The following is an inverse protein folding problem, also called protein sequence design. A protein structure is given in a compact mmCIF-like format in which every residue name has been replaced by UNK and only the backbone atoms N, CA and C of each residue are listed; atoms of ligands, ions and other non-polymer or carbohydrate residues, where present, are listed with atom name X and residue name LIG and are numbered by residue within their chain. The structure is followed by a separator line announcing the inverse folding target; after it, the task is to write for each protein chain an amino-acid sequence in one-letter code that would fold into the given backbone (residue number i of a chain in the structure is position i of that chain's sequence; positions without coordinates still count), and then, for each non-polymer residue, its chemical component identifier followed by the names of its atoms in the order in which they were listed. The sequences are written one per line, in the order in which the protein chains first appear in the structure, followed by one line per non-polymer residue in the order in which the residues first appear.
data_IF_633061070334
#
_entry.id   IF_633061070334
#
_cell.length_a   1.000
_cell.length_b   1.000
_cell.length_c   1.000
_cell.angle_alpha   90.00
_cell.angle_beta   90.00
_cell.angle_gamma   90.00
#
_symmetry.space_group_name_H-M   'P 1'
#
loop_
_entity.id
_entity.type
_entity.pdbx_description
1 polymer ?
#
# COMPACT_ATOMS: atom_id res chain seq x y z
N UNK A 1 -7.12 1.48 -31.92
CA UNK A 1 -5.99 2.28 -30.94
C UNK A 1 -6.22 3.81 -30.70
N UNK A 2 -6.86 4.22 -31.27
CA UNK A 2 -6.42 6.20 -31.35
C UNK A 2 -7.73 6.46 -30.49
N UNK A 3 -9.22 5.92 -30.35
CA UNK A 3 -10.03 5.85 -29.59
C UNK A 3 -9.85 5.53 -28.08
N UNK A 4 -8.73 4.81 -27.72
CA UNK A 4 -8.90 5.03 -26.28
C UNK A 4 -7.78 6.13 -25.89
N UNK A 5 -7.07 6.67 -26.86
CA UNK A 5 -6.15 8.17 -26.29
C UNK A 5 -7.10 9.56 -26.14
N UNK A 6 -8.03 9.51 -27.43
CA UNK A 6 -9.23 10.33 -27.25
C UNK A 6 -10.03 10.30 -25.64
N UNK A 7 -10.35 8.81 -25.23
CA UNK A 7 -11.19 8.82 -23.96
C UNK A 7 -10.50 9.27 -22.90
N UNK A 8 -9.18 8.93 -22.60
CA UNK A 8 -8.38 9.37 -22.31
C UNK A 8 -7.85 10.60 -21.48
N UNK A 9 -7.92 11.95 -23.04
CA UNK A 9 -7.23 12.91 -22.84
C UNK A 9 -8.61 13.79 -22.32
N UNK A 10 -9.86 13.56 -22.71
CA UNK A 10 -11.11 14.17 -22.40
C UNK A 10 -11.39 13.82 -20.50
N UNK A 11 -11.06 12.70 -20.18
CA UNK A 11 -10.93 12.85 -18.89
C UNK A 11 -10.30 13.30 -18.07
N UNK A 12 -8.85 13.44 -18.35
CA UNK A 12 -7.75 14.25 -17.90
C UNK A 12 -8.04 15.66 -18.13
N UNK A 13 -8.36 16.48 -19.16
CA UNK A 13 -8.77 17.35 -19.28
C UNK A 13 -9.54 17.64 -18.50
N UNK A 14 -10.89 17.27 -18.18
CA UNK A 14 -12.02 17.57 -17.04
C UNK A 14 -11.90 17.08 -15.43
N UNK A 15 -10.62 16.43 -14.73
CA UNK A 15 -9.86 16.98 -13.71
C UNK A 15 -9.01 17.99 -13.60
N UNK A 16 -8.78 18.38 -14.56
CA UNK A 16 -7.54 19.38 -15.06
C UNK A 16 -8.59 20.85 -14.51
N UNK A 17 -9.78 20.70 -15.13
CA UNK A 17 -10.29 22.09 -14.77
C UNK A 17 -11.18 22.01 -13.73
N UNK A 18 -11.14 20.65 -12.89
CA UNK A 18 -11.47 20.66 -11.15
C UNK A 18 -11.01 20.81 -10.26
N UNK A 19 -10.09 20.58 -10.91
CA UNK A 19 -9.13 20.02 -9.80
C UNK A 19 -7.39 20.66 -9.89
N UNK A 20 -7.46 21.31 -10.87
CA UNK A 20 -6.21 21.54 -11.47
C UNK A 20 -4.64 20.40 -11.44
N UNK A 21 -4.90 19.25 -11.77
CA UNK A 21 -4.43 18.22 -11.06
C UNK A 21 -2.68 17.73 -11.89
N UNK A 22 -2.90 18.41 -13.10
CA UNK A 22 -1.55 18.72 -13.83
C UNK A 22 -0.72 19.46 -12.42
N UNK A 23 -0.96 21.04 -12.33
CA UNK A 23 -0.41 21.95 -11.59
C UNK A 23 -0.10 21.23 -10.34
N UNK A 24 -1.11 20.35 -9.97
CA UNK A 24 -0.42 20.07 -8.34
C UNK A 24 0.46 19.28 -8.31
N UNK A 25 0.67 18.37 -9.71
CA UNK A 25 1.41 17.25 -9.92
C UNK A 25 2.85 17.86 -10.30
N UNK A 26 2.90 18.58 -11.18
CA UNK A 26 4.31 19.14 -11.48
C UNK A 26 5.06 20.19 -9.98
N UNK A 27 4.03 20.87 -9.63
CA UNK A 27 4.81 21.43 -8.48
C UNK A 27 5.20 20.53 -7.02
N UNK A 28 4.03 19.21 -7.15
CA UNK A 28 4.64 18.24 -5.91
C UNK A 28 5.19 17.42 -6.36
N UNK A 29 5.59 16.80 -7.34
CA UNK A 29 6.52 15.56 -7.58
C UNK A 29 7.57 16.07 -8.55
N UNK A 30 6.98 16.29 -10.14
CA UNK A 30 7.84 16.28 -11.20
C UNK A 30 9.32 17.62 -10.62
N UNK A 31 8.73 19.25 -10.41
CA UNK A 31 9.03 20.09 -10.22
C UNK A 31 9.90 20.51 -9.15
N UNK A 32 9.66 19.53 -7.79
CA UNK A 32 10.16 19.80 -6.48
C UNK A 32 11.97 19.01 -6.26
N UNK A 33 11.99 20.58 -6.26
CA UNK A 33 13.43 20.13 -5.71
C UNK A 33 13.72 19.55 -4.39
N UNK A 34 15.03 18.79 -4.96
CA UNK A 34 15.50 18.03 -3.43
C UNK A 34 16.88 18.25 -3.30
N UNK A 35 16.87 18.51 -1.99
CA UNK A 35 18.73 18.95 -1.54
C UNK A 35 19.55 18.41 -1.71
N UNK A 36 20.91 18.64 -2.58
CA UNK A 36 21.73 17.64 -3.16
C UNK A 36 22.36 16.80 -1.66
N UNK A 37 22.26 17.18 -0.56
CA UNK A 37 22.82 16.63 0.61
C UNK A 37 22.28 15.42 1.55
N UNK A 38 21.36 15.04 0.78
CA UNK A 38 20.31 13.56 1.28
C UNK A 38 21.04 12.86 1.33
N UNK A 39 21.51 12.46 2.68
CA UNK A 39 21.58 10.82 2.57
C UNK A 39 21.10 9.88 2.70
N UNK A 40 21.31 8.37 2.35
CA UNK A 40 20.77 7.25 2.73
C UNK A 40 19.63 6.86 3.37
N UNK A 41 19.58 7.48 4.15
CA UNK A 41 18.32 7.53 5.74
C UNK A 41 16.93 7.99 5.18
N UNK A 42 16.89 8.79 4.42
CA UNK A 42 15.65 9.70 3.88
C UNK A 42 14.89 8.51 3.47
N UNK A 43 15.10 7.43 2.42
CA UNK A 43 14.52 6.22 2.17
C UNK A 43 13.87 5.55 3.33
N UNK A 44 14.28 5.83 4.34
CA UNK A 44 13.50 4.65 5.25
C UNK A 44 11.86 5.25 5.54
N UNK A 45 11.83 7.20 5.31
CA UNK A 45 10.26 7.13 5.28
C UNK A 45 9.53 6.77 4.21
N UNK A 46 10.19 6.49 3.12
CA UNK A 46 9.48 5.79 2.01
C UNK A 46 9.30 4.07 2.02
N UNK A 47 10.27 3.29 2.19
CA UNK A 47 10.01 2.04 3.10
C UNK A 47 8.91 1.84 3.86
N UNK A 48 8.75 2.75 4.99
CA UNK A 48 7.71 2.26 6.31
C UNK A 48 6.41 2.82 5.44
N UNK A 49 6.51 3.87 4.95
CA UNK A 49 5.43 3.88 4.04
C UNK A 49 4.74 2.29 3.15
N UNK A 50 5.89 2.25 2.48
CA UNK A 50 5.54 0.71 1.54
C UNK A 50 5.12 -0.03 2.15
N UNK A 51 5.92 -0.20 3.29
CA UNK A 51 5.71 -1.41 4.74
C UNK A 51 3.85 -1.24 4.99
N UNK A 52 3.47 0.35 5.42
CA UNK A 52 2.36 0.11 6.22
C UNK A 52 1.39 -0.30 4.85
N UNK A 53 1.35 0.14 3.50
CA UNK A 53 0.59 -0.59 2.61
C UNK A 53 0.67 -2.06 2.59
N UNK A 54 1.71 -2.58 2.39
CA UNK A 54 1.51 -4.18 2.74
C UNK A 54 1.12 -4.81 3.97
N UNK A 55 1.39 -3.76 5.10
CA UNK A 55 0.38 -4.09 6.37
C UNK A 55 -1.01 -4.12 6.08
N UNK A 56 -1.75 -3.11 5.83
CA UNK A 56 -2.98 -2.85 5.15
C UNK A 56 -3.45 -4.27 4.60
N UNK A 57 -2.85 -4.59 3.45
CA UNK A 57 -3.09 -5.38 2.52
C UNK A 57 -3.60 -6.93 2.94
N UNK A 58 -1.87 -7.03 3.84
CA UNK A 58 -2.16 -8.54 4.69
C UNK A 58 -2.57 -8.86 5.68
N UNK A 59 -3.37 -7.19 6.41
CA UNK A 59 -3.96 -7.50 7.36
C UNK A 59 -5.20 -7.37 7.39
N UNK A 60 -6.37 -6.46 6.45
CA UNK A 60 -7.05 -6.96 5.52
C UNK A 60 -7.44 -8.64 5.03
N UNK A 61 -6.52 -8.83 4.42
CA UNK A 61 -7.00 -10.45 4.31
C UNK A 61 -6.83 -11.19 5.41
N UNK A 62 -6.13 -11.22 6.67
CA UNK A 62 -5.85 -12.00 7.62
C UNK A 62 -7.18 -11.75 8.42
N UNK A 63 -8.26 -10.61 8.43
CA UNK A 63 -9.30 -10.34 9.17
C UNK A 63 -10.24 -11.19 8.08
N UNK A 64 -10.22 -11.79 7.17
CA UNK A 64 -11.10 -12.19 6.75
C UNK A 64 -11.76 -13.53 7.37
N UNK A 65 -10.55 -13.88 7.95
CA UNK A 65 -10.47 -15.35 8.03
C UNK A 65 -10.52 -15.58 9.95
N UNK A 66 -9.97 -14.32 10.23
CA UNK A 66 -9.47 -14.73 12.22
C UNK A 66 -11.16 -14.19 12.82
N UNK A 67 -11.18 -15.50 13.73
CA UNK A 67 -12.60 -14.95 14.51
C UNK A 67 -11.83 -14.82 15.50
N UNK A 68 -12.37 -13.61 16.62
CA UNK A 68 -12.35 -12.20 17.32
C UNK A 68 -13.22 -13.20 18.71
N UNK A 69 -13.21 -14.64 19.11
CA UNK A 69 -13.43 -14.58 20.55
C UNK A 69 -12.27 -15.85 21.13
N UNK A 70 -12.38 -15.57 22.53
CA UNK A 70 -11.43 -16.27 23.27
C UNK A 70 -11.51 -18.05 23.06
N UNK A 71 -12.38 -18.52 22.50
CA UNK A 71 -12.54 -20.09 22.39
C UNK A 71 -11.70 -20.25 21.11
N UNK A 72 -12.06 -19.72 19.93
CA UNK A 72 -11.61 -19.93 18.29
C UNK A 72 -10.87 -19.13 17.63
N UNK A 73 -9.91 -18.11 18.46
CA UNK A 73 -8.84 -17.36 18.43
C UNK A 73 -7.79 -18.23 17.98
N UNK A 74 -7.33 -18.89 18.52
CA UNK A 74 -5.88 -19.69 18.07
C UNK A 74 -6.30 -20.97 17.41
N UNK A 75 -7.62 -21.17 16.64
CA UNK A 75 -7.89 -22.01 16.12
C UNK A 75 -7.90 -21.32 14.48
N UNK A 76 -8.45 -20.47 14.24
CA UNK A 76 -8.53 -19.55 13.12
C UNK A 76 -7.45 -19.01 12.76
N UNK A 77 -6.14 -18.91 13.59
CA UNK A 77 -4.73 -18.37 13.27
C UNK A 77 -4.18 -19.82 12.38
N UNK A 78 -4.69 -21.18 13.40
CA UNK A 78 -4.00 -22.10 12.50
C UNK A 78 -4.83 -22.07 11.14
N UNK A 79 -6.25 -21.91 10.78
CA UNK A 79 -6.72 -22.39 10.13
C UNK A 79 -6.42 -21.59 8.65
N UNK A 80 -5.38 -20.10 9.10
CA UNK A 80 -5.39 -19.51 8.33
C UNK A 80 -3.83 -20.30 7.85
N UNK A 81 -2.98 -20.61 8.97
CA UNK A 81 -1.74 -20.87 8.19
C UNK A 81 -2.11 -22.05 7.36
N UNK A 82 -2.64 -23.20 7.76
CA UNK A 82 -2.57 -25.36 7.38
C UNK A 82 -3.67 -25.25 6.40
N UNK A 83 -4.57 -24.75 6.46
CA UNK A 83 -5.70 -24.52 5.25
C UNK A 83 -6.49 -23.66 4.27
N UNK A 84 -5.36 -22.36 4.41
CA UNK A 84 -6.09 -21.34 3.56
C UNK A 84 -4.80 -21.31 2.51
N UNK A 85 -5.08 -21.40 1.14
CA UNK A 85 -3.88 -20.86 -0.14
C UNK A 85 -3.56 -19.71 0.31
N UNK A 86 -1.99 -19.95 0.77
CA UNK A 86 -1.00 -19.43 0.91
C UNK A 86 -1.05 -18.12 2.04
N UNK A 87 -2.18 -18.66 3.36
CA UNK A 87 -2.38 -18.26 4.72
C UNK A 87 -1.27 -17.92 5.32
N UNK A 88 -0.52 -18.98 5.07
CA UNK A 88 0.93 -19.09 5.96
C UNK A 88 1.50 -17.69 5.32
N UNK A 89 1.75 -17.82 4.25
CA UNK A 89 2.67 -16.40 3.79
C UNK A 89 2.18 -15.12 3.87
N UNK A 90 1.03 -14.55 3.90
CA UNK A 90 0.38 -13.63 4.53
C UNK A 90 0.32 -13.15 6.07
N UNK A 91 0.53 -14.53 6.92
CA UNK A 91 0.34 -14.31 8.05
C UNK A 91 1.88 -13.83 8.27
N UNK A 92 3.04 -14.59 7.48
CA UNK A 92 4.42 -14.48 7.76
C UNK A 92 4.78 -12.76 7.60
N UNK A 93 4.17 -12.27 6.54
CA UNK A 93 3.92 -11.06 5.93
C UNK A 93 4.04 -10.21 6.81
N UNK A 94 2.75 -10.57 7.41
CA UNK A 94 1.81 -9.28 8.29
C UNK A 94 2.92 -8.92 9.44
N UNK A 95 3.41 -10.40 10.68
CA UNK A 95 4.29 -10.32 11.41
C UNK A 95 5.33 -9.93 11.42
N UNK A 96 6.27 -10.11 9.98
CA UNK A 96 7.58 -10.12 9.92
C UNK A 96 7.37 -8.15 9.62
N UNK A 97 6.61 -7.90 8.67
CA UNK A 97 6.35 -6.62 8.31
C UNK A 97 5.54 -5.28 9.30
N UNK A 98 5.29 -5.98 10.56
CA UNK A 98 4.99 -5.01 11.62
C UNK A 98 6.43 -4.85 12.26
N UNK A 99 6.93 -5.67 12.59
CA UNK A 99 8.50 -5.26 12.94
C UNK A 99 9.03 -4.64 12.14
N UNK A 100 9.42 -4.44 10.65
CA UNK A 100 9.96 -3.77 9.72
C UNK A 100 9.27 -2.51 9.76
N UNK A 101 8.30 -1.98 10.14
CA UNK A 101 7.59 -0.88 10.40
C UNK A 101 7.87 -0.29 11.43
N UNK A 102 8.25 -0.85 12.46
CA UNK A 102 8.44 -0.20 13.58
C UNK A 102 10.07 -0.52 14.36
N UNK A 103 10.49 -0.40 13.57
CA UNK A 103 12.29 -0.10 13.59
C UNK A 103 12.75 1.20 13.64
#
# INVERSE_FOLDING_TARGET
MELIKGVNKKILDWFDERYDAREWIRENLTEKWVHKEINWLYCFGGLSFLGFLLQIGTGVFLMMYYIPTPKDAFVSVQNIANNIPFGWLFQRLHSIGANAVNL
#
